data_IF_634169631876
#
_entry.id   IF_634169631876
#
_cell.length_a   1.000
_cell.length_b   1.000
_cell.length_c   1.000
_cell.angle_alpha   90.00
_cell.angle_beta   90.00
_cell.angle_gamma   90.00
#
_symmetry.space_group_name_H-M   'P 1'
#
loop_
_entity.id
_entity.type
_entity.pdbx_description
1 polymer ?
#
# COMPACT_ATOMS: atom_id res chain seq x y z
N UNK A 1 4.22 30.59 6.69
CA UNK A 1 4.02 29.79 7.30
C UNK A 1 2.26 29.42 7.13
N UNK A 2 1.44 31.14 7.05
CA UNK A 2 0.35 31.28 6.50
C UNK A 2 -0.26 30.40 5.34
N UNK A 3 0.69 29.86 4.30
CA UNK A 3 0.43 29.31 3.50
C UNK A 3 1.02 28.20 3.40
N UNK A 4 1.08 27.54 4.79
CA UNK A 4 1.82 26.19 4.81
C UNK A 4 0.38 24.97 4.96
N UNK A 5 -0.55 25.17 5.08
CA UNK A 5 -1.36 24.39 5.34
C UNK A 5 -3.23 24.68 4.59
N UNK A 6 -3.06 25.44 3.27
CA UNK A 6 -3.93 25.67 2.71
C UNK A 6 -4.71 25.07 1.26
N UNK A 7 -3.07 24.21 1.18
CA UNK A 7 -3.32 23.96 -0.14
C UNK A 7 -2.92 22.35 -0.53
N UNK A 8 -3.51 21.77 1.10
CA UNK A 8 -4.46 20.19 1.04
C UNK A 8 -5.74 20.74 0.44
N UNK A 9 -6.31 21.62 0.01
CA UNK A 9 -7.03 22.58 -1.10
C UNK A 9 -6.66 22.38 -2.04
N UNK A 10 -6.72 21.37 -3.16
CA UNK A 10 -8.38 21.32 -3.85
C UNK A 10 -8.38 20.16 -4.61
N UNK A 11 -7.03 19.44 -5.10
CA UNK A 11 -7.16 18.70 -6.29
C UNK A 11 -6.03 17.80 -5.97
N UNK A 12 -5.94 16.76 -5.10
CA UNK A 12 -5.12 15.48 -5.11
C UNK A 12 -5.13 14.27 -5.75
N UNK A 13 -6.66 14.18 -6.24
CA UNK A 13 -6.57 13.16 -6.95
C UNK A 13 -7.53 12.16 -6.43
N UNK A 14 -8.82 11.54 -6.36
CA UNK A 14 -9.58 10.43 -5.72
C UNK A 14 -8.72 9.27 -5.48
N UNK A 15 -7.91 8.91 -5.91
CA UNK A 15 -7.31 7.24 -6.21
C UNK A 15 -5.20 7.84 -5.69
N UNK A 16 -5.10 8.93 -5.38
CA UNK A 16 -3.62 9.17 -6.11
C UNK A 16 -2.57 8.88 -4.94
N UNK A 17 -2.39 8.08 -3.60
CA UNK A 17 -1.62 8.69 -2.59
C UNK A 17 -0.15 7.83 -3.13
N UNK A 18 0.10 7.17 -4.19
CA UNK A 18 1.41 7.43 -4.77
C UNK A 18 2.20 8.55 -4.98
N UNK A 19 1.88 9.21 -5.40
CA UNK A 19 2.08 10.75 -5.93
C UNK A 19 3.10 11.55 -4.66
N UNK A 20 1.80 11.60 -3.50
CA UNK A 20 2.73 12.02 -2.47
C UNK A 20 3.61 11.20 -1.82
N UNK A 21 3.12 10.03 -1.71
CA UNK A 21 4.05 8.79 -0.80
C UNK A 21 5.62 8.59 -1.56
N UNK A 22 5.62 8.58 -3.07
CA UNK A 22 7.07 8.97 -3.53
C UNK A 22 7.41 10.00 -3.64
N UNK A 23 6.87 11.21 -3.52
CA UNK A 23 7.32 12.66 -3.47
C UNK A 23 7.97 12.87 -2.38
N UNK A 24 7.32 11.91 -1.03
CA UNK A 24 8.06 12.47 -0.28
C UNK A 24 9.37 11.31 -0.09
N UNK A 25 9.12 10.11 -0.32
CA UNK A 25 10.31 9.04 -0.39
C UNK A 25 11.22 9.86 -1.33
N UNK A 26 11.22 10.34 -2.40
CA UNK A 26 11.91 10.80 -3.43
C UNK A 26 12.83 11.64 -2.75
N UNK A 27 12.44 12.79 -2.09
CA UNK A 27 12.76 13.91 -1.58
C UNK A 27 14.01 13.62 -0.23
N UNK A 28 13.55 12.41 0.14
CA UNK A 28 14.77 11.61 1.11
C UNK A 28 15.70 10.89 0.50
N UNK A 29 14.85 10.26 -0.57
CA UNK A 29 15.59 9.08 -1.07
C UNK A 29 16.94 9.47 -2.03
N UNK A 30 16.25 10.21 -2.85
CA UNK A 30 17.27 10.65 -4.14
C UNK A 30 18.22 11.38 -3.99
N UNK A 31 18.64 12.35 -2.85
CA UNK A 31 19.99 13.29 -2.51
C UNK A 31 20.70 11.91 -2.00
N UNK A 32 20.19 11.24 -0.94
CA UNK A 32 21.30 10.11 -0.45
C UNK A 32 21.69 9.39 -1.55
N UNK A 33 21.00 8.80 -2.53
CA UNK A 33 21.50 8.13 -3.90
C UNK A 33 22.28 8.80 -5.11
N UNK A 34 21.80 10.11 -4.83
CA UNK A 34 23.06 10.99 -5.67
C UNK A 34 24.47 10.82 -5.02
N UNK A 35 24.20 11.35 -3.72
CA UNK A 35 25.79 11.10 -2.65
C UNK A 35 26.52 9.96 -3.19
N UNK A 36 25.35 8.50 -3.02
CA UNK A 36 26.19 7.30 -3.62
C UNK A 36 26.50 6.87 -4.87
N UNK A 37 26.90 8.04 -5.82
CA UNK A 37 26.78 8.06 -7.07
C UNK A 37 25.95 7.22 -8.18
N UNK A 38 24.88 7.09 -7.05
CA UNK A 38 23.71 6.53 -8.35
C UNK A 38 23.50 7.05 -9.42
N UNK A 39 23.03 7.08 -10.80
CA UNK A 39 22.46 7.64 -12.00
C UNK A 39 21.06 8.02 -12.07
N UNK A 40 21.07 9.70 -11.46
CA UNK A 40 19.73 9.77 -11.31
C UNK A 40 18.37 9.52 -12.21
N UNK A 41 18.47 9.37 -13.54
CA UNK A 41 17.68 8.73 -13.93
C UNK A 41 16.99 7.50 -13.58
N UNK A 42 17.93 6.22 -12.52
CA UNK A 42 18.07 4.89 -12.34
C UNK A 42 17.07 5.61 -11.05
N UNK A 43 17.87 6.60 -10.08
CA UNK A 43 17.05 6.57 -8.68
C UNK A 43 15.69 6.90 -9.12
N UNK A 44 15.52 7.89 -9.96
CA UNK A 44 14.06 8.31 -10.20
C UNK A 44 13.12 7.28 -10.50
N UNK A 45 13.71 6.10 -11.12
CA UNK A 45 12.90 4.78 -11.93
C UNK A 45 12.30 4.33 -11.13
N UNK A 46 13.54 3.98 -10.40
CA UNK A 46 13.27 2.80 -9.06
C UNK A 46 12.08 3.87 -7.92
N UNK A 47 12.67 4.64 -7.85
CA UNK A 47 11.29 5.39 -6.47
C UNK A 47 10.25 5.64 -6.98
N UNK A 48 9.64 5.96 -8.01
CA UNK A 48 8.68 6.20 -8.85
C UNK A 48 8.06 4.37 -9.21
N UNK A 49 8.67 3.17 -9.45
CA UNK A 49 8.13 2.04 -9.41
C UNK A 49 7.95 1.51 -7.91
N UNK A 50 8.64 1.79 -7.10
CA UNK A 50 8.14 1.57 -5.59
C UNK A 50 6.79 2.04 -5.06
N UNK A 51 6.69 3.08 -5.83
CA UNK A 51 5.30 4.22 -4.82
C UNK A 51 4.04 2.96 -5.76
N UNK A 52 3.94 2.80 -6.91
CA UNK A 52 3.00 2.14 -7.40
C UNK A 52 3.08 0.33 -7.35
N UNK A 53 4.39 -0.08 -7.24
CA UNK A 53 4.60 -1.66 -6.17
C UNK A 53 3.50 -1.40 -4.98
N UNK A 54 4.08 -0.72 -4.74
CA UNK A 54 3.03 -0.70 -3.06
C UNK A 54 1.80 -0.71 -2.93
N UNK A 55 1.31 0.04 -4.24
CA UNK A 55 -0.10 -0.15 -4.37
C UNK A 55 -0.95 -1.56 -4.81
N UNK A 56 0.04 -2.42 -5.38
CA UNK A 56 -0.06 -3.36 -6.30
C UNK A 56 -0.45 -4.42 -5.31
N UNK A 57 0.60 -4.49 -4.37
CA UNK A 57 1.26 -5.92 -3.80
C UNK A 57 0.00 -6.22 -2.40
N UNK A 58 -1.19 -7.28 -2.71
CA UNK A 58 -1.69 -7.27 -1.17
C UNK A 58 -1.32 -7.36 -0.17
N UNK A 59 -2.04 -6.81 0.63
CA UNK A 59 -3.14 -6.45 0.89
C UNK A 59 -3.34 -4.67 0.89
N UNK A 60 -3.64 -4.55 -0.32
CA UNK A 60 -3.79 -3.32 -0.66
C UNK A 60 -5.18 -2.64 -0.46
N UNK A 61 -5.77 -1.87 -0.04
CA UNK A 61 -6.90 -0.81 -0.06
C UNK A 61 -8.00 -1.25 -1.25
N UNK A 62 -7.28 -0.30 -2.32
CA UNK A 62 -7.90 -0.32 -3.53
C UNK A 62 -7.76 -1.33 -4.15
N UNK A 63 -7.54 -3.09 -3.92
CA UNK A 63 -7.75 -3.93 -4.62
C UNK A 63 -9.21 -4.62 -3.54
N UNK A 64 -9.18 -4.44 -2.39
CA UNK A 64 -10.72 -4.72 -1.49
C UNK A 64 -11.92 -3.82 -1.94
N UNK A 65 -11.35 -2.39 -2.31
CA UNK A 65 -12.35 -1.68 -2.83
C UNK A 65 -12.95 -2.14 -4.10
N UNK A 66 -11.61 -2.54 -4.66
CA UNK A 66 -12.23 -2.68 -6.03
C UNK A 66 -12.64 -3.76 -5.96
N UNK A 67 -12.68 -4.97 -5.46
CA UNK A 67 -13.50 -6.37 -5.50
C UNK A 67 -14.60 -6.14 -5.11
N UNK A 68 -14.83 -5.77 -4.04
CA UNK A 68 -16.63 -4.85 -3.13
C UNK A 68 -17.10 -4.28 -4.54
N UNK A 69 -16.56 -3.40 -5.32
CA UNK A 69 -17.28 -2.79 -6.28
C UNK A 69 -17.48 -3.67 -7.35
N UNK A 70 -17.07 -4.61 -8.38
CA UNK A 70 -16.95 -5.39 -8.65
C UNK A 70 -17.72 -6.52 -8.49
N UNK A 71 -18.18 -6.98 -7.34
CA UNK A 71 -18.70 -8.13 -6.68
C UNK A 71 -20.56 -7.72 -6.99
N UNK A 72 -20.68 -6.14 -6.62
CA UNK A 72 -21.38 -5.73 -6.81
C UNK A 72 -22.19 -5.14 -8.04
N UNK A 73 -21.34 -4.65 -9.24
CA UNK A 73 -21.22 -4.74 -10.31
C UNK A 73 -21.97 -5.94 -11.09
N UNK A 74 -20.58 -6.86 -11.09
CA UNK A 74 -21.32 -8.44 -11.28
C UNK A 74 -22.79 -8.73 -10.81
N UNK A 75 -23.30 -8.97 -9.91
CA UNK A 75 -24.75 -8.79 -9.51
C UNK A 75 -25.53 -8.27 -10.04
N UNK A 76 -25.26 -7.24 -9.79
CA UNK A 76 -26.38 -6.13 -10.51
C UNK A 76 -26.65 -6.70 -11.98
N UNK A 77 -25.10 -6.95 -12.92
CA UNK A 77 -25.41 -7.11 -13.99
C UNK A 77 -25.83 -8.57 -14.23
N UNK A 78 -25.71 -9.61 -13.25
CA UNK A 78 -26.59 -10.97 -13.61
C UNK A 78 -28.00 -10.92 -13.03
N UNK A 79 -28.71 -9.99 -12.49
CA UNK A 79 -29.91 -9.54 -12.05
C UNK A 79 -30.53 -9.50 -13.25
N UNK A 80 -29.81 -8.48 -14.38
CA UNK A 80 -30.69 -7.55 -15.48
C UNK A 80 -30.38 -8.55 -16.59
N UNK A 81 -29.20 -9.72 -16.58
CA UNK A 81 -29.24 -10.91 -17.65
C UNK A 81 -30.74 -11.68 -17.25
N UNK A 82 -31.44 -11.76 -16.08
CA UNK A 82 -32.41 -12.27 -16.09
C UNK A 82 -31.64 -14.01 -15.15
N UNK A 83 -30.24 -13.65 -14.32
CA UNK A 83 -30.07 -15.35 -14.14
C UNK A 83 -30.39 -14.71 -12.13
N UNK A 84 -31.05 -15.08 -11.71
CA UNK A 84 -31.60 -14.99 -10.21
C UNK A 84 -30.97 -15.81 -9.11
N UNK A 85 -29.53 -16.68 -9.82
CA UNK A 85 -28.66 -17.49 -8.73
C UNK A 85 -27.30 -17.01 -9.23
N UNK A 86 -26.84 -15.57 -8.81
CA UNK A 86 -25.59 -14.75 -9.14
C UNK A 86 -24.55 -15.97 -8.49
N UNK A 87 -23.37 -15.63 -9.50
CA UNK A 87 -21.80 -16.69 -9.07
C UNK A 87 -21.48 -15.08 -8.31
N UNK A 88 -21.16 -15.19 -6.76
CA UNK A 88 -20.34 -14.49 -6.50
C UNK A 88 -19.22 -14.06 -6.10
N UNK A 89 -18.20 -13.18 -6.69
CA UNK A 89 -16.87 -13.49 -6.93
C UNK A 89 -16.62 -13.13 -5.97
N UNK A 90 -16.27 -13.68 -4.74
CA UNK A 90 -15.54 -13.14 -3.13
C UNK A 90 -14.13 -12.49 -3.52
N UNK A 91 -13.85 -11.90 -2.50
CA UNK A 91 -12.72 -11.14 -2.11
C UNK A 91 -11.42 -11.75 -2.47
N UNK A 92 -11.52 -13.02 -1.72
CA UNK A 92 -10.80 -13.54 -1.61
C UNK A 92 -10.12 -14.51 -2.54
N UNK A 93 -11.11 -14.36 -4.26
CA UNK A 93 -10.89 -15.10 -5.33
C UNK A 93 -9.95 -13.94 -5.95
N UNK A 94 -10.71 -13.22 -5.75
CA UNK A 94 -9.55 -11.79 -6.40
C UNK A 94 -8.15 -11.35 -5.65
N UNK A 95 -8.08 -11.46 -4.99
CA UNK A 95 -6.66 -11.96 -3.87
C UNK A 95 -6.20 -12.74 -4.60
N UNK A 96 -6.20 -13.93 -4.16
CA UNK A 96 -5.78 -15.30 -4.87
C UNK A 96 -5.28 -15.08 -6.28
N UNK A 97 -6.06 -14.47 -7.17
CA UNK A 97 -5.32 -14.03 -8.86
C UNK A 97 -4.83 -12.95 -8.80
N UNK A 98 -4.43 -12.05 -7.67
CA UNK A 98 -3.52 -10.82 -7.57
C UNK A 98 -2.18 -11.86 -7.14
N UNK A 99 -2.29 -12.52 -6.18
CA UNK A 99 -0.61 -12.96 -5.74
C UNK A 99 -0.07 -13.36 -7.21
N UNK A 100 -0.40 -13.86 -8.19
CA UNK A 100 0.10 -14.13 -9.42
C UNK A 100 1.34 -13.09 -9.85
N UNK A 101 0.63 -11.60 -10.63
CA UNK A 101 1.31 -10.59 -10.57
C UNK A 101 1.97 -10.02 -9.58
N UNK A 102 1.37 -9.98 -8.40
CA UNK A 102 1.99 -9.48 -7.31
C UNK A 102 3.26 -9.76 -6.87
N UNK A 103 3.80 -11.29 -7.37
CA UNK A 103 5.10 -12.08 -6.99
C UNK A 103 5.86 -11.19 -8.73
N UNK A 104 5.26 -11.75 -9.75
CA UNK A 104 6.09 -11.58 -10.92
C UNK A 104 6.54 -10.05 -11.03
N UNK A 105 5.64 -8.93 -10.71
CA UNK A 105 6.39 -8.34 -11.23
C UNK A 105 7.71 -7.26 -10.45
N UNK A 106 7.68 -8.11 -8.94
CA UNK A 106 8.94 -7.44 -8.18
C UNK A 106 9.78 -7.92 -8.54
N UNK A 107 9.97 -9.93 -9.37
CA UNK A 107 11.20 -10.74 -9.94
C UNK A 107 11.37 -9.72 -11.20
N UNK A 108 10.64 -9.46 -11.67
CA UNK A 108 10.89 -8.84 -12.91
C UNK A 108 11.39 -7.40 -13.18
N UNK A 109 11.73 -6.58 -11.85
CA UNK A 109 11.85 -5.69 -11.47
C UNK A 109 13.23 -5.64 -10.95
N UNK A 110 13.63 -6.45 -10.49
CA UNK A 110 15.11 -7.21 -9.62
C UNK A 110 16.09 -7.53 -10.53
N UNK A 111 15.29 -8.43 -11.63
CA UNK A 111 16.01 -8.34 -12.93
C UNK A 111 16.35 -7.90 -13.77
N UNK A 112 15.61 -6.82 -14.17
CA UNK A 112 15.90 -5.13 -14.63
C UNK A 112 17.21 -4.36 -14.36
N UNK A 113 16.67 -4.32 -12.73
CA UNK A 113 18.14 -3.98 -11.95
C UNK A 113 19.15 -4.50 -11.87
N UNK A 114 19.16 -5.51 -11.84
CA UNK A 114 20.72 -6.49 -11.57
C UNK A 114 21.22 -6.62 -13.28
N UNK A 115 20.74 -6.12 -14.20
CA UNK A 115 20.74 -6.06 -15.81
C UNK A 115 21.75 -4.35 -16.66
N UNK A 116 21.16 -3.80 -15.67
CA UNK A 116 21.19 -2.09 -15.49
C UNK A 116 22.29 -2.35 -14.65
N UNK A 117 22.68 -2.56 -13.67
CA UNK A 117 23.80 -2.59 -12.74
C UNK A 117 25.23 -3.24 -13.00
N UNK A 118 25.08 -4.07 -13.99
CA UNK A 118 26.47 -4.60 -14.64
C UNK A 118 27.27 -3.60 -15.27
N UNK A 119 26.70 -2.47 -16.16
CA UNK A 119 26.87 -1.21 -16.85
C UNK A 119 27.66 0.22 -16.03
N UNK A 120 27.56 0.49 -14.81
CA UNK A 120 27.83 1.25 -13.97
C UNK A 120 28.41 0.83 -12.55
N UNK A 121 29.93 0.86 -12.33
CA UNK A 121 30.69 1.19 -11.47
C UNK A 121 30.75 -0.22 -9.85
N UNK A 122 30.91 -0.62 -9.48
CA UNK A 122 31.94 -1.27 -8.31
C UNK A 122 31.58 0.31 -7.85
N UNK A 123 30.58 0.13 -6.42
CA UNK A 123 30.62 0.45 -5.35
C UNK A 123 31.16 -1.19 -3.92
N UNK A 124 32.06 -0.97 -4.00
CA UNK A 124 32.58 -1.28 -2.53
C UNK A 124 31.61 -1.96 -1.08
N UNK A 125 31.17 -3.12 -1.12
CA UNK A 125 30.83 -3.89 -0.37
C UNK A 125 30.96 -3.61 0.82
N UNK A 126 31.01 -3.07 1.48
CA UNK A 126 31.15 -2.80 2.77
C UNK A 126 30.53 -3.19 3.41
N UNK A 127 30.42 -4.77 4.05
CA UNK A 127 30.07 -5.59 4.59
C UNK A 127 29.61 -5.33 5.95
N UNK A 128 28.82 -4.26 6.44
CA UNK A 128 28.28 -4.47 7.50
C UNK A 128 26.92 -3.98 7.77
N UNK A 129 26.03 -4.85 6.74
CA UNK A 129 24.84 -5.68 7.45
C UNK A 129 24.53 -7.20 7.50
N UNK A 130 24.94 -7.87 8.51
CA UNK A 130 24.84 -9.21 8.82
C UNK A 130 23.48 -9.34 8.32
N UNK A 131 23.63 -10.22 6.92
CA UNK A 131 22.34 -11.11 6.28
C UNK A 131 21.25 -11.74 6.94
N UNK A 132 21.27 -11.75 8.18
CA UNK A 132 20.73 -12.16 9.35
C UNK A 132 19.80 -10.95 9.84
N UNK A 133 19.96 -9.75 10.37
CA UNK A 133 19.60 -8.30 11.09
C UNK A 133 18.70 -7.33 10.00
N UNK A 134 19.26 -8.02 8.32
CA UNK A 134 18.41 -7.24 7.60
C UNK A 134 17.20 -8.21 7.30
N UNK A 135 17.31 -9.34 7.15
CA UNK A 135 16.41 -10.52 6.87
C UNK A 135 15.45 -10.16 8.44
N UNK A 136 15.65 -10.25 9.71
CA UNK A 136 14.97 -10.59 10.88
C UNK A 136 14.10 -9.49 11.14
N UNK A 137 14.42 -7.78 10.25
CA UNK A 137 13.67 -6.60 9.93
C UNK A 137 12.56 -6.52 9.07
N UNK A 138 12.52 -7.36 8.08
CA UNK A 138 11.14 -7.99 7.14
C UNK A 138 10.55 -9.10 7.76
N UNK A 139 10.86 -9.52 8.32
CA UNK A 139 9.95 -11.13 8.74
C UNK A 139 8.50 -10.64 9.92
N UNK A 140 8.90 -9.63 10.43
CA UNK A 140 7.38 -9.17 11.53
C UNK A 140 6.43 -8.55 10.14
N UNK A 141 6.53 -7.29 9.26
CA UNK A 141 5.89 -7.08 8.30
C UNK A 141 5.40 -8.16 7.37
N UNK A 142 6.26 -9.44 7.15
CA UNK A 142 6.03 -10.57 6.25
C UNK A 142 4.82 -11.87 6.88
N UNK A 143 4.56 -11.34 8.37
CA UNK A 143 4.38 -12.83 9.10
C UNK A 143 2.89 -11.81 9.00
N UNK A 144 2.62 -10.60 9.60
CA UNK A 144 1.64 -10.50 9.37
C UNK A 144 0.74 -10.24 8.13
N UNK A 145 1.40 -9.66 7.30
CA UNK A 145 0.91 -9.73 5.49
C UNK A 145 0.20 -11.24 5.50
N UNK A 146 0.93 -12.76 6.00
CA UNK A 146 0.65 -13.77 5.93
C UNK A 146 -0.68 -14.47 6.59
N UNK A 147 -0.87 -14.09 8.39
CA UNK A 147 -1.83 -13.84 9.04
C UNK A 147 -2.94 -13.34 8.33
N UNK A 148 -3.04 -11.97 8.01
CA UNK A 148 -3.93 -11.19 6.93
C UNK A 148 -4.91 -12.18 5.84
N UNK A 149 -3.79 -12.22 5.14
CA UNK A 149 -3.98 -12.89 3.80
C UNK A 149 -4.54 -13.85 4.06
N UNK A 150 -3.91 -14.81 5.09
CA UNK A 150 -4.13 -16.29 5.43
C UNK A 150 -6.07 -16.01 5.53
N UNK A 151 -6.27 -15.42 6.37
CA UNK A 151 -7.46 -15.57 7.47
C UNK A 151 -8.92 -15.01 6.22
N UNK A 152 -8.14 -14.14 5.72
CA UNK A 152 -9.51 -13.41 3.89
C UNK A 152 -9.53 -14.98 3.00
N UNK A 153 -8.38 -15.47 2.71
CA UNK A 153 -8.40 -16.94 1.65
C UNK A 153 -8.67 -17.77 2.69
N UNK A 154 -8.81 -18.28 3.48
CA UNK A 154 -9.51 -19.32 3.95
C UNK A 154 -11.22 -19.16 4.64
N UNK A 155 -11.46 -17.72 4.41
CA UNK A 155 -13.21 -17.63 4.64
C UNK A 155 -13.02 -17.23 6.05
N UNK A 156 -12.06 -17.29 7.32
CA UNK A 156 -12.15 -17.57 8.43
C UNK A 156 -12.24 -16.15 8.88
N UNK A 157 -12.21 -14.97 8.26
CA UNK A 157 -12.76 -13.16 8.75
C UNK A 157 -12.75 -12.64 7.48
N UNK A 158 -13.95 -11.86 7.55
CA UNK A 158 -14.44 -10.90 6.94
C UNK A 158 -12.97 -9.66 6.80
N UNK A 159 -12.74 -9.12 5.68
CA UNK A 159 -11.83 -8.00 5.30
C UNK A 159 -11.54 -6.80 6.80
N UNK A 160 -12.94 -6.34 7.46
CA UNK A 160 -12.89 -6.22 8.73
C UNK A 160 -12.74 -6.51 9.45
N UNK A 161 -12.85 -8.02 9.86
CA UNK A 161 -12.04 -8.10 11.50
C UNK A 161 -10.33 -8.66 10.69
N UNK A 162 -10.09 -9.08 8.79
CA UNK A 162 -8.90 -9.23 9.13
C UNK A 162 -7.82 -7.89 9.12
N UNK A 163 -8.33 -6.95 8.98
CA UNK A 163 -7.77 -6.05 9.43
C UNK A 163 -7.70 -5.31 10.78
N UNK A 164 -8.80 -5.77 11.84
CA UNK A 164 -8.48 -5.41 12.94
C UNK A 164 -7.59 -6.57 14.00
N UNK A 165 -7.27 -8.21 13.25
CA UNK A 165 -6.38 -8.93 13.21
C UNK A 165 -4.81 -7.72 13.01
N UNK A 166 -4.85 -7.52 11.89
CA UNK A 166 -3.44 -6.69 11.90
C UNK A 166 -2.91 -5.59 12.60
N UNK A 167 -4.33 -5.02 13.17
CA UNK A 167 -3.72 -3.79 14.24
C UNK A 167 -3.84 -4.50 15.37
N UNK A 168 -3.99 -5.43 15.93
CA UNK A 168 -3.28 -6.48 16.93
C UNK A 168 -2.13 -7.14 16.45
N UNK A 169 -1.86 -7.89 15.37
CA UNK A 169 -0.62 -8.12 15.36
C UNK A 169 0.86 -6.79 15.19
N UNK A 170 0.31 -5.99 14.81
CA UNK A 170 1.29 -4.73 14.67
C UNK A 170 1.34 -3.89 16.56
N UNK A 171 0.32 -3.61 17.29
CA UNK A 171 0.26 -3.66 18.44
C UNK A 171 1.34 -4.82 18.88
N UNK A 172 1.26 -6.16 18.98
CA UNK A 172 1.66 -7.40 19.33
C UNK A 172 3.23 -7.27 19.26
N UNK A 173 3.75 -7.02 17.74
CA UNK A 173 4.98 -6.89 17.46
C UNK A 173 5.65 -5.51 17.85
N UNK A 174 5.23 -4.26 18.66
CA UNK A 174 5.44 -2.89 18.80
C UNK A 174 5.53 -3.18 20.43
N UNK A 175 4.72 -4.15 20.99
CA UNK A 175 5.39 -4.35 22.39
C UNK A 175 6.45 -5.30 22.44
N UNK A 176 6.66 -5.94 21.29
CA UNK A 176 8.03 -7.03 21.78
C UNK A 176 8.85 -6.04 21.49
N UNK A 177 8.96 -5.40 20.70
CA UNK A 177 10.18 -4.15 20.52
C UNK A 177 10.08 -2.89 22.12
N UNK A 178 9.21 -3.00 23.02
CA UNK A 178 9.08 -2.23 24.06
C UNK A 178 8.88 -0.48 23.86
N UNK A 179 8.58 -0.56 21.86
CA UNK A 179 8.20 0.66 21.86
C UNK A 179 6.64 1.47 22.04
N UNK A 180 6.08 0.62 22.65
CA UNK A 180 4.86 1.20 23.02
C UNK A 180 5.03 2.39 23.80
N UNK A 181 4.51 3.36 23.61
CA UNK A 181 4.12 4.38 23.98
C UNK A 181 2.54 5.41 24.02
N UNK A 182 2.23 6.03 24.80
CA UNK A 182 0.87 6.27 25.06
C UNK A 182 1.15 7.56 23.63
N UNK A 183 1.91 8.48 23.98
CA UNK A 183 2.00 9.46 22.53
C UNK A 183 1.94 8.40 21.24
N UNK A 184 3.02 7.47 20.78
CA UNK A 184 2.74 6.83 19.44
C UNK A 184 1.50 6.27 18.64
N UNK A 185 0.28 6.12 20.16
CA UNK A 185 -1.18 5.40 19.63
C UNK A 185 -1.95 6.59 19.44
N UNK A 186 -1.63 7.23 20.72
CA UNK A 186 -2.70 8.94 20.14
C UNK A 186 -1.99 9.55 18.93
N UNK A 187 -0.74 9.59 18.65
CA UNK A 187 -0.32 10.18 17.09
C UNK A 187 -0.94 9.17 16.09
N UNK A 188 -1.08 8.08 16.20
CA UNK A 188 -1.67 7.01 14.94
C UNK A 188 -2.90 7.33 15.13
N UNK A 189 -3.86 7.55 16.20
CA UNK A 189 -5.25 7.31 16.05
C UNK A 189 -5.47 8.79 15.50
N UNK A 190 -4.79 10.30 15.72
CA UNK A 190 -5.07 11.46 14.97
C UNK A 190 -4.70 11.72 13.88
N UNK A 191 -3.52 10.58 13.71
CA UNK A 191 -3.66 10.85 12.11
C UNK A 191 -4.90 9.91 11.25
N UNK A 192 -5.37 8.29 11.79
CA UNK A 192 -6.09 7.99 11.18
C UNK A 192 -7.67 8.32 11.05
N UNK A 193 -7.83 8.98 12.15
CA UNK A 193 -9.05 10.22 12.33
C UNK A 193 -9.04 11.49 11.46
N UNK A 194 -7.85 11.91 11.31
CA UNK A 194 -7.83 13.01 10.51
C UNK A 194 -7.92 12.27 8.68
N UNK A 195 -7.43 11.66 8.30
CA UNK A 195 -7.67 10.74 6.96
C UNK A 195 -9.06 10.44 6.86
N UNK A 196 -9.96 9.50 8.09
CA UNK A 196 -11.14 9.25 7.50
C UNK A 196 -11.97 10.75 7.60
N UNK A 197 -11.52 12.08 8.49
CA UNK A 197 -12.31 13.16 8.04
C UNK A 197 -12.32 14.05 6.60
N UNK A 198 -10.86 13.55 6.01
CA UNK A 198 -10.53 13.99 4.87
C UNK A 198 -11.44 13.45 3.60
N UNK A 199 -11.74 11.95 3.68
CA UNK A 199 -12.79 11.27 2.82
C UNK A 199 -13.87 11.11 2.84
N UNK A 200 -14.76 11.30 4.04
CA UNK A 200 -15.86 12.08 4.20
C UNK A 200 -16.27 12.90 4.25
N UNK A 201 -15.35 14.21 3.64
CA UNK A 201 -15.46 15.33 3.58
C UNK A 201 -15.52 15.31 2.18
N UNK A 202 -14.75 15.36 1.54
CA UNK A 202 -14.46 15.09 -0.41
C UNK A 202 -15.96 14.07 -0.41
N UNK A 203 -15.73 13.07 -0.67
CA UNK A 203 -17.23 12.48 -0.47
C UNK A 203 -18.56 13.55 -0.50
N UNK A 204 -18.87 13.78 0.80
CA UNK A 204 -20.21 14.50 0.84
C UNK A 204 -20.07 15.97 0.12
N UNK A 205 -18.84 16.59 -0.65
CA UNK A 205 -19.03 17.48 -1.26
C UNK A 205 -18.74 17.50 -2.80
N UNK A 206 -18.70 16.51 -3.03
CA UNK A 206 -18.41 15.52 -4.40
C UNK A 206 -20.51 15.13 -4.58
N UNK A 207 -20.84 14.11 -3.46
CA UNK A 207 -22.38 14.24 -3.92
C UNK A 207 -22.64 15.75 -4.17
N UNK A 208 -22.91 16.41 -3.26
CA UNK A 208 -23.39 18.09 -2.94
C UNK A 208 -23.16 18.55 -4.42
N UNK A 209 -22.07 18.68 -5.31
CA UNK A 209 -21.61 18.81 -6.75
C UNK A 209 -21.91 18.61 -7.70
N UNK A 210 -22.62 16.88 -7.34
CA UNK A 210 -23.64 16.32 -8.56
C UNK A 210 -25.20 16.21 -8.55
N UNK A 211 -24.99 16.87 -7.48
CA UNK A 211 -26.95 17.34 -7.43
C UNK A 211 -26.85 18.52 -7.63
N UNK A 212 -26.21 19.75 -7.38
CA UNK A 212 -26.25 20.95 -7.85
C UNK A 212 -26.00 21.05 -9.23
N UNK A 213 -25.93 19.92 -10.18
CA UNK A 213 -25.88 20.44 -11.94
C UNK A 213 -26.47 19.69 -12.45
#
# INVERSE_FOLDING_TARGET
MLFCCNCWSVNGCSTGIVGASVVTLGLLSLPIMIKNNYPASLSCGVICASGTLGQIIPPSLVLILLADVLSSAFQQAQLNMGIFSPETVTIADLFAGAIIPGIILPILYIIYLKSVSIEKQTLESENIIKKSEFLTSFVPPILLILVVLGSIITGLATPSEAAALGVLGALIITAIQKKINYKIIKDCSDESIKADKCYFHDTYWSNIFLIGI
#
